data_IF_092674538378
#
_entry.id   IF_092674538378
#
_cell.length_a   1.000
_cell.length_b   1.000
_cell.length_c   1.000
_cell.angle_alpha   90.00
_cell.angle_beta   90.00
_cell.angle_gamma   90.00
#
_symmetry.space_group_name_H-M   'P 1'
#
loop_
_entity.id
_entity.type
_entity.pdbx_description
1 polymer ?
#
# COMPACT_ATOMS: atom_id res chain seq x y z
N UNK A 1 55.42 -10.14 0.72
CA UNK A 1 54.12 -10.78 1.75
C UNK A 1 53.54 -9.92 2.00
N UNK A 2 53.96 -8.78 2.62
CA UNK A 2 53.73 -7.72 3.17
C UNK A 2 52.55 -7.62 3.05
N UNK A 3 52.10 -6.69 1.51
CA UNK A 3 50.92 -6.20 1.59
C UNK A 3 50.00 -7.47 1.07
N UNK A 4 49.93 -8.53 1.15
CA UNK A 4 48.79 -9.87 1.23
C UNK A 4 48.17 -9.60 2.81
N UNK A 5 48.96 -9.45 3.57
CA UNK A 5 48.40 -9.52 5.02
C UNK A 5 47.79 -8.37 5.46
N UNK A 6 48.29 -7.01 4.87
CA UNK A 6 48.37 -5.72 4.81
C UNK A 6 46.24 -5.76 4.31
N UNK A 7 45.88 -6.31 3.26
CA UNK A 7 44.67 -6.19 2.83
C UNK A 7 43.93 -7.38 3.38
N UNK A 8 44.77 -8.54 3.60
CA UNK A 8 43.29 -9.33 4.58
C UNK A 8 43.26 -8.66 6.05
N UNK A 9 44.10 -7.73 6.70
CA UNK A 9 43.46 -7.05 8.33
C UNK A 9 42.80 -5.62 7.57
N UNK A 10 42.77 -5.04 6.56
CA UNK A 10 41.81 -4.04 6.18
C UNK A 10 40.06 -4.41 5.38
N UNK A 11 40.41 -5.97 4.86
CA UNK A 11 39.29 -6.75 4.79
C UNK A 11 38.67 -6.62 5.91
N UNK A 12 39.45 -7.39 6.90
CA UNK A 12 38.43 -7.89 8.45
C UNK A 12 37.94 -6.91 9.34
N UNK A 13 38.72 -5.56 9.32
CA UNK A 13 37.77 -4.11 9.66
C UNK A 13 36.83 -4.02 8.90
N UNK A 14 36.79 -4.49 7.64
CA UNK A 14 35.69 -3.40 6.89
C UNK A 14 34.14 -4.65 7.33
N UNK A 15 34.81 -5.72 7.60
CA UNK A 15 33.01 -6.82 7.75
C UNK A 15 32.70 -6.56 9.49
N UNK A 16 33.67 -6.06 9.93
CA UNK A 16 32.85 -5.70 11.66
C UNK A 16 32.08 -3.98 11.68
N UNK A 17 31.84 -3.51 10.95
CA UNK A 17 31.58 -2.46 10.93
C UNK A 17 29.81 -2.44 10.62
N UNK A 18 29.13 -3.70 9.34
CA UNK A 18 27.97 -3.76 9.25
C UNK A 18 27.13 -3.62 10.36
N UNK A 19 26.28 -2.63 10.37
CA UNK A 19 25.11 -2.31 11.22
C UNK A 19 24.35 -3.67 10.64
N UNK A 20 23.90 -4.86 11.27
CA UNK A 20 23.51 -5.94 10.84
C UNK A 20 21.85 -6.34 11.24
N UNK A 21 21.40 -4.85 12.11
CA UNK A 21 19.76 -5.00 12.67
C UNK A 21 18.82 -4.16 12.03
N UNK A 22 19.24 -3.72 11.15
CA UNK A 22 17.57 -2.31 10.82
C UNK A 22 17.41 -2.83 9.85
N UNK A 23 17.72 -3.24 8.54
CA UNK A 23 17.14 -3.81 7.35
C UNK A 23 15.90 -4.39 7.54
N UNK A 24 16.05 -5.40 8.26
CA UNK A 24 15.18 -6.55 8.02
C UNK A 24 14.10 -6.11 8.47
N UNK A 25 13.41 -5.37 9.81
CA UNK A 25 12.20 -4.67 9.72
C UNK A 25 11.96 -3.67 8.93
N UNK A 26 12.47 -2.56 7.95
CA UNK A 26 12.32 -1.97 7.25
C UNK A 26 11.77 -3.37 5.88
N UNK A 27 12.23 -4.07 5.82
CA UNK A 27 12.08 -4.56 4.56
C UNK A 27 10.27 -5.80 4.82
N UNK A 28 10.29 -6.27 6.09
CA UNK A 28 9.28 -6.92 6.43
C UNK A 28 8.17 -5.81 6.69
N UNK A 29 8.45 -4.53 7.11
CA UNK A 29 7.28 -3.12 7.04
C UNK A 29 6.99 -2.42 5.50
N UNK A 30 7.71 -3.40 4.43
CA UNK A 30 7.28 -3.21 2.76
C UNK A 30 6.45 -4.26 2.13
N UNK A 31 6.58 -5.20 2.91
CA UNK A 31 6.32 -6.29 2.58
C UNK A 31 4.38 -6.52 2.32
N UNK A 32 4.24 -6.16 3.65
CA UNK A 32 2.86 -6.36 3.96
C UNK A 32 1.66 -5.17 3.94
N UNK A 33 2.43 -4.07 3.63
CA UNK A 33 1.53 -2.72 3.14
C UNK A 33 1.76 -2.72 1.56
N UNK A 34 2.44 -3.16 0.77
CA UNK A 34 2.82 -3.69 -0.52
C UNK A 34 1.69 -4.56 -0.72
N UNK A 35 1.84 -5.80 -0.11
CA UNK A 35 0.12 -6.60 -0.65
C UNK A 35 -1.03 -5.77 -0.32
N UNK A 36 -1.41 -5.04 0.59
CA UNK A 36 -2.44 -3.98 1.24
C UNK A 36 -2.77 -3.03 -0.39
N UNK A 37 -1.91 -2.64 0.14
CA UNK A 37 -1.80 -1.35 -1.17
C UNK A 37 -2.21 -1.64 -2.55
N UNK A 38 -1.38 -3.23 -3.22
CA UNK A 38 -1.77 -3.60 -4.58
C UNK A 38 -3.86 -4.30 -4.33
N UNK A 39 -3.55 -4.78 -3.08
CA UNK A 39 -5.21 -5.36 -3.40
C UNK A 39 -5.98 -4.21 -3.18
N UNK A 40 -5.79 -2.95 -2.29
CA UNK A 40 -7.06 -2.28 -2.79
C UNK A 40 -6.92 -0.92 -3.73
N UNK A 41 -5.70 -1.37 -4.51
CA UNK A 41 -5.56 -0.77 -5.82
C UNK A 41 -6.09 -1.57 -6.76
N UNK A 42 -6.55 -2.90 -6.82
CA UNK A 42 -7.23 -3.59 -7.63
C UNK A 42 -8.87 -3.48 -7.14
N UNK A 43 -9.41 -2.96 -5.82
CA UNK A 43 -10.64 -3.06 -5.61
C UNK A 43 -11.09 -1.76 -5.99
N UNK A 44 -9.93 -0.72 -6.07
CA UNK A 44 -10.42 0.71 -6.63
C UNK A 44 -10.49 0.30 -7.91
N UNK A 45 -9.51 -0.64 -8.92
CA UNK A 45 -9.72 -0.52 -10.28
C UNK A 45 -11.28 -1.29 -10.78
N UNK A 46 -11.61 -2.16 -9.61
CA UNK A 46 -13.08 -3.07 -10.41
C UNK A 46 -13.99 -2.01 -10.03
N UNK A 47 -13.72 -0.96 -8.84
CA UNK A 47 -15.15 -0.56 -8.59
C UNK A 47 -14.90 0.84 -9.65
N UNK A 48 -14.20 1.57 -10.38
CA UNK A 48 -14.03 2.03 -11.41
C UNK A 48 -14.83 1.28 -12.82
N UNK A 49 -14.24 0.34 -13.12
CA UNK A 49 -14.71 -0.12 -14.22
C UNK A 49 -16.14 -0.51 -14.27
N UNK A 50 -16.90 -1.41 -12.70
CA UNK A 50 -18.16 -0.76 -13.06
C UNK A 50 -18.84 -0.11 -12.92
N UNK A 51 -17.97 0.99 -12.76
CA UNK A 51 -18.88 2.28 -12.91
C UNK A 51 -19.13 2.82 -14.32
N UNK A 52 -17.99 2.65 -14.92
CA UNK A 52 -17.99 2.91 -16.53
C UNK A 52 -19.37 1.86 -17.41
N UNK A 53 -18.87 0.49 -16.77
CA UNK A 53 -20.06 -0.56 -17.39
C UNK A 53 -21.88 0.43 -16.91
N UNK A 54 -22.17 0.95 -15.64
CA UNK A 54 -23.54 1.36 -15.18
C UNK A 54 -23.38 2.27 -16.05
N UNK A 55 -22.30 3.53 -16.49
CA UNK A 55 -22.59 4.63 -17.30
C UNK A 55 -22.90 4.52 -18.48
N UNK A 56 -22.54 3.18 -19.11
CA UNK A 56 -22.66 2.49 -20.42
C UNK A 56 -24.69 2.10 -20.61
N UNK A 57 -24.66 1.34 -19.43
CA UNK A 57 -25.86 1.19 -19.31
C UNK A 57 -26.78 1.79 -19.23
N UNK A 58 -26.78 3.14 -18.37
CA UNK A 58 -27.73 4.19 -18.06
C UNK A 58 -28.23 5.04 -19.55
N UNK A 59 -27.31 4.66 -20.83
CA UNK A 59 -27.12 5.29 -22.06
C UNK A 59 -27.67 4.37 -23.02
N UNK A 60 -27.38 3.76 -22.71
CA UNK A 60 -28.68 2.06 -23.95
C UNK A 60 -29.92 2.04 -22.73
N UNK A 61 -30.30 2.13 -21.74
CA UNK A 61 -31.68 1.31 -21.30
C UNK A 61 -32.18 2.55 -20.55
N UNK A 62 -31.83 3.96 -20.40
CA UNK A 62 -31.96 4.99 -20.15
C UNK A 62 -33.32 5.12 -19.63
N UNK A 63 -34.57 4.10 -20.60
CA UNK A 63 -35.91 4.46 -20.59
C UNK A 63 -36.50 3.38 -20.21
N UNK A 64 -35.75 2.02 -19.90
CA UNK A 64 -36.62 1.31 -18.84
C UNK A 64 -36.31 1.36 -17.48
N UNK A 65 -37.57 1.48 -16.89
CA UNK A 65 -38.09 2.08 -15.52
C UNK A 65 -37.27 0.82 -14.68
N UNK A 66 -37.29 -0.85 -15.04
CA UNK A 66 -36.95 -1.70 -14.67
C UNK A 66 -35.50 -1.86 -14.45
N UNK A 67 -34.64 -1.31 -15.70
CA UNK A 67 -33.18 -0.89 -15.51
C UNK A 67 -32.82 -0.26 -14.95
N UNK A 68 -33.23 0.89 -15.01
CA UNK A 68 -32.96 2.01 -13.52
C UNK A 68 -32.85 1.94 -12.38
N UNK A 69 -33.48 0.87 -11.93
CA UNK A 69 -33.90 0.66 -10.37
C UNK A 69 -32.59 -0.57 -10.07
N UNK A 70 -32.53 -1.23 -11.26
CA UNK A 70 -31.36 -2.00 -11.04
C UNK A 70 -30.07 -1.76 -10.85
N UNK A 71 -29.85 -0.40 -11.96
CA UNK A 71 -29.02 0.51 -12.07
C UNK A 71 -28.30 1.24 -10.40
N UNK A 72 -29.58 1.70 -10.08
CA UNK A 72 -29.52 1.91 -9.07
C UNK A 72 -29.26 1.70 -7.62
N UNK A 73 -29.54 0.03 -7.84
CA UNK A 73 -29.37 -0.99 -6.40
C UNK A 73 -27.79 -1.25 -6.81
N UNK A 74 -27.29 -1.56 -8.29
CA UNK A 74 -26.06 -1.41 -8.16
C UNK A 74 -24.77 -0.16 -7.75
N UNK A 75 -25.12 0.67 -8.09
CA UNK A 75 -24.45 1.96 -7.74
C UNK A 75 -24.62 2.11 -6.12
N UNK A 76 -25.94 1.89 -5.24
CA UNK A 76 -25.87 1.94 -3.50
C UNK A 76 -24.78 0.17 -3.20
N UNK A 77 -25.16 -0.84 -3.69
CA UNK A 77 -23.95 -1.74 -3.59
C UNK A 77 -22.49 -1.53 -3.65
N UNK A 78 -22.40 -0.38 -4.58
CA UNK A 78 -20.60 -0.03 -5.21
C UNK A 78 -20.29 0.65 -4.39
N UNK A 79 -20.84 1.92 -3.69
CA UNK A 79 -20.85 2.94 -2.59
C UNK A 79 -20.39 2.53 -1.76
N UNK A 80 -21.22 1.16 -0.37
CA UNK A 80 -21.32 0.53 0.49
C UNK A 80 -19.62 -0.08 0.37
N UNK A 81 -18.94 -0.75 -1.09
CA UNK A 81 -17.76 -1.27 -1.08
C UNK A 81 -16.34 -0.10 -1.19
N UNK A 82 -16.75 1.14 -1.49
CA UNK A 82 -16.19 2.16 -1.53
C UNK A 82 -16.25 2.83 -0.51
N UNK A 83 -16.92 3.09 -0.12
CA UNK A 83 -16.83 3.15 1.67
C UNK A 83 -15.52 2.14 2.33
N UNK A 84 -16.16 0.59 2.39
CA UNK A 84 -15.28 -0.15 3.29
C UNK A 84 -13.94 -0.42 2.84
N UNK A 85 -13.31 -0.13 1.21
CA UNK A 85 -11.90 -0.09 1.04
C UNK A 85 -10.98 1.45 1.74
N UNK A 86 -11.97 2.71 1.79
CA UNK A 86 -11.70 3.68 3.07
C UNK A 86 -11.46 3.45 3.91
N UNK A 87 -12.32 3.06 4.76
CA UNK A 87 -11.99 2.40 5.95
C UNK A 87 -11.15 1.62 6.48
N UNK A 88 -10.48 0.33 5.05
CA UNK A 88 -9.21 -0.32 5.50
C UNK A 88 -7.83 0.91 5.06
N UNK A 89 -7.90 1.41 4.44
CA UNK A 89 -7.13 2.97 4.35
C UNK A 89 -6.72 3.61 5.48
N UNK A 90 -7.87 4.09 6.04
CA UNK A 90 -7.95 4.73 7.61
C UNK A 90 -7.03 4.28 8.68
N UNK A 91 -7.27 2.84 8.66
CA UNK A 91 -6.45 2.17 10.01
C UNK A 91 -5.08 2.29 9.58
N UNK A 92 -4.90 1.89 8.24
CA UNK A 92 -3.54 1.63 8.34
C UNK A 92 -2.47 2.83 8.35
N UNK A 93 -3.25 3.94 7.65
CA UNK A 93 -2.88 5.54 8.36
C UNK A 93 -2.34 5.82 9.30
N UNK A 94 -3.41 5.06 10.02
CA UNK A 94 -3.31 5.44 12.04
C UNK A 94 -2.36 4.27 12.58
N UNK A 95 -2.21 3.45 11.58
CA UNK A 95 -1.12 2.71 12.68
C UNK A 95 0.07 2.99 12.06
N UNK A 96 0.27 3.63 10.44
CA UNK A 96 1.68 4.38 10.33
C UNK A 96 1.97 5.95 11.30
N UNK A 97 1.05 6.35 11.32
CA UNK A 97 1.06 7.61 12.23
C UNK A 97 1.39 7.38 13.29
N UNK A 98 1.30 6.19 14.41
CA UNK A 98 1.09 6.24 15.59
C UNK A 98 2.66 5.23 15.84
N UNK A 99 3.21 4.60 14.37
CA UNK A 99 4.64 4.13 14.26
C UNK A 99 5.43 4.94 14.56
N UNK A 100 5.57 6.19 13.43
CA UNK A 100 6.38 7.73 13.14
C UNK A 100 6.23 8.41 14.81
N UNK A 101 4.77 8.17 15.87
CA UNK A 101 5.08 8.98 16.67
C UNK A 101 6.10 8.24 17.63
N UNK A 102 6.36 6.59 17.80
CA UNK A 102 6.87 5.84 18.51
C UNK A 102 7.93 6.25 17.94
N UNK A 103 8.67 6.28 16.72
CA UNK A 103 10.21 6.39 16.00
C UNK A 103 10.75 8.15 16.73
N UNK A 104 9.57 9.03 16.60
CA UNK A 104 10.54 10.78 17.07
C UNK A 104 11.07 10.90 16.15
N UNK A 105 11.31 11.92 16.08
CA UNK A 105 12.03 12.79 14.93
C UNK A 105 13.38 12.32 14.89
N UNK A 106 13.24 12.46 12.95
CA UNK A 106 14.61 12.01 12.31
C UNK A 106 16.06 12.66 13.45
N UNK A 107 16.40 11.31 13.18
CA UNK A 107 18.52 11.19 14.20
C UNK A 107 19.04 12.46 13.26
N UNK A 108 19.55 13.70 14.15
CA UNK A 108 20.41 14.50 13.58
C UNK A 108 21.59 14.02 12.14
N UNK A 109 20.94 15.30 10.97
CA UNK A 109 21.87 14.44 10.02
C UNK A 109 23.45 14.58 10.31
N UNK A 110 24.31 13.44 10.57
CA UNK A 110 25.31 13.35 11.26
C UNK A 110 26.25 13.99 9.98
#
# INVERSE_FOLDING_TARGET
MLFRLLRLILVLTLVVSAPLSFKAMAQALGQGSAGLVADQQKVIQDLTAKTDDLEKKIQQDGEDDASLVEIRLQLEDLSRAALTSALVFRSRLTEINNRIEVLGPPPAAG
#
